data_IF_463266677238
#
_entry.id   IF_463266677238
#
_cell.length_a   1.000
_cell.length_b   1.000
_cell.length_c   1.000
_cell.angle_alpha   90.00
_cell.angle_beta   90.00
_cell.angle_gamma   90.00
#
_symmetry.space_group_name_H-M   'P 1'
#
loop_
_entity.id
_entity.type
_entity.pdbx_description
1 polymer ?
#
# COMPACT_ATOMS: atom_id res chain seq x y z
N UNK A 1 6.80 49.71 -0.47
CA UNK A 1 5.77 49.34 -0.54
C UNK A 1 5.57 47.61 -1.07
N UNK A 2 5.09 46.99 -0.44
CA UNK A 2 5.24 45.38 -1.59
C UNK A 2 4.48 45.74 -2.88
N UNK A 3 5.05 45.12 -4.10
CA UNK A 3 4.14 44.97 -5.51
C UNK A 3 3.18 44.19 -5.41
N UNK A 4 1.70 44.86 -5.82
CA UNK A 4 0.76 44.06 -5.30
C UNK A 4 0.85 42.57 -6.63
N UNK A 5 1.59 42.99 -7.67
CA UNK A 5 2.16 41.33 -8.35
C UNK A 5 2.28 40.38 -7.96
N UNK A 6 3.17 40.53 -7.43
CA UNK A 6 3.54 39.72 -6.07
C UNK A 6 2.41 38.52 -5.39
N UNK A 7 1.28 39.90 -4.59
CA UNK A 7 0.22 39.09 -3.83
C UNK A 7 -0.62 38.35 -4.95
N UNK A 8 -0.58 38.89 -5.88
CA UNK A 8 -2.10 38.28 -6.94
C UNK A 8 -1.16 37.24 -7.82
N UNK A 9 0.14 36.70 -7.79
CA UNK A 9 0.75 35.74 -8.18
C UNK A 9 0.54 34.52 -6.95
N UNK A 10 1.01 34.78 -6.03
CA UNK A 10 0.65 33.87 -4.69
C UNK A 10 -1.23 33.36 -4.78
N UNK A 11 -1.52 34.50 -4.92
CA UNK A 11 -3.23 33.78 -4.83
C UNK A 11 -3.94 33.02 -6.01
N UNK A 12 -3.20 33.50 -7.05
CA UNK A 12 -3.39 32.45 -8.31
C UNK A 12 -2.79 30.94 -8.40
N UNK A 13 -1.48 30.96 -7.54
CA UNK A 13 -0.40 29.36 -7.26
C UNK A 13 -1.76 29.10 -6.37
N UNK A 14 -2.49 29.50 -4.98
CA UNK A 14 -2.71 28.78 -4.23
C UNK A 14 -4.47 28.01 -4.74
N UNK A 15 -4.83 29.19 -5.95
CA UNK A 15 -6.52 28.93 -6.67
C UNK A 15 -5.80 27.16 -7.14
N UNK A 16 -4.79 27.21 -8.35
CA UNK A 16 -4.60 26.39 -8.71
C UNK A 16 -4.25 24.84 -8.40
N UNK A 17 -3.64 25.21 -7.08
CA UNK A 17 -3.17 23.73 -6.75
C UNK A 17 -4.63 23.55 -5.69
N UNK A 18 -5.46 24.55 -4.93
CA UNK A 18 -6.68 24.18 -4.54
C UNK A 18 -7.85 23.19 -5.55
N UNK A 19 -7.66 23.58 -7.09
CA UNK A 19 -8.35 23.05 -7.72
C UNK A 19 -7.43 21.57 -8.35
N UNK A 20 -6.24 21.67 -8.50
CA UNK A 20 -5.72 20.08 -8.75
C UNK A 20 -6.25 19.16 -7.56
N UNK A 21 -6.32 20.14 -6.17
CA UNK A 21 -6.86 18.71 -4.82
C UNK A 21 -8.17 18.46 -4.96
N UNK A 22 -8.49 19.02 -5.55
CA UNK A 22 -10.26 18.83 -5.67
C UNK A 22 -10.53 18.08 -6.64
N UNK A 23 -9.66 18.17 -7.99
CA UNK A 23 -9.70 17.45 -9.03
C UNK A 23 -9.32 15.85 -8.35
N UNK A 24 -8.08 15.40 -7.63
CA UNK A 24 -7.61 14.12 -6.92
C UNK A 24 -8.71 13.73 -5.86
N UNK A 25 -9.74 14.75 -5.10
CA UNK A 25 -10.53 14.02 -4.31
C UNK A 25 -11.96 13.19 -5.24
N UNK A 26 -12.09 14.19 -6.37
CA UNK A 26 -13.27 13.04 -6.93
C UNK A 26 -13.09 12.10 -7.85
N UNK A 27 -11.91 11.57 -7.61
CA UNK A 27 -11.20 9.86 -8.27
C UNK A 27 -11.62 8.86 -6.79
N UNK A 28 -11.78 9.33 -5.93
CA UNK A 28 -12.20 8.26 -4.65
C UNK A 28 -13.37 8.63 -4.10
N UNK A 29 -13.36 9.93 -3.50
CA UNK A 29 -14.63 9.96 -2.75
C UNK A 29 -15.84 9.66 -3.41
N UNK A 30 -16.17 9.95 -4.54
CA UNK A 30 -17.76 9.19 -4.78
C UNK A 30 -17.70 7.89 -5.23
N UNK A 31 -16.31 7.24 -5.28
CA UNK A 31 -16.42 5.40 -4.68
C UNK A 31 -16.83 5.03 -3.09
N UNK A 32 -16.11 5.92 -2.65
CA UNK A 32 -16.32 5.48 -0.91
C UNK A 32 -17.72 5.66 -0.21
N UNK A 33 -18.23 6.97 -0.77
CA UNK A 33 -19.29 7.29 -0.15
C UNK A 33 -20.75 6.40 -1.17
N UNK A 34 -20.62 5.99 -2.45
CA UNK A 34 -20.91 5.64 -3.09
C UNK A 34 -22.81 5.46 -2.99
N UNK A 35 -22.99 7.00 -2.72
CA UNK A 35 -24.29 7.23 -2.14
C UNK A 35 -25.02 7.36 -4.04
N UNK A 36 -24.64 7.41 -4.93
CA UNK A 36 -24.59 7.45 -6.57
C UNK A 36 -25.74 6.64 -6.90
N UNK A 37 -27.28 7.29 -6.82
CA UNK A 37 -28.10 6.86 -7.92
C UNK A 37 -27.94 6.68 -9.33
N UNK A 38 -26.88 6.06 -9.61
CA UNK A 38 -26.49 5.78 -10.95
C UNK A 38 -26.36 4.21 -10.68
N UNK A 39 -26.37 3.25 -9.67
CA UNK A 39 -26.18 2.35 -9.75
C UNK A 39 -27.48 2.19 -9.23
N UNK A 40 -28.39 2.11 -9.30
CA UNK A 40 -29.82 1.77 -9.00
C UNK A 40 -29.79 0.10 -9.00
N UNK A 41 -29.00 -0.36 -10.26
CA UNK A 41 -29.07 -1.95 -10.78
C UNK A 41 -28.42 -2.34 -9.48
N UNK A 42 -27.26 -2.05 -8.54
CA UNK A 42 -27.01 -2.70 -7.43
C UNK A 42 -27.60 -2.50 -6.32
N UNK A 43 -28.62 -3.16 -5.78
CA UNK A 43 -29.46 -2.63 -3.73
C UNK A 43 -28.22 -2.73 -3.29
N UNK A 44 -28.04 -1.44 -2.94
CA UNK A 44 -27.24 -0.93 -1.41
C UNK A 44 -26.68 -2.17 -0.40
N UNK A 45 -25.65 -2.53 -0.65
CA UNK A 45 -25.30 -3.94 0.49
C UNK A 45 -25.85 -3.35 2.09
N UNK A 46 -26.88 -3.68 2.27
CA UNK A 46 -27.86 -3.74 3.27
C UNK A 46 -27.11 -3.80 4.85
N UNK A 47 -25.78 -4.02 4.74
CA UNK A 47 -25.37 -4.63 5.32
C UNK A 47 -24.38 -3.48 6.09
N UNK A 48 -23.93 -2.23 5.25
CA UNK A 48 -23.47 -1.04 5.17
C UNK A 48 -22.98 -0.21 6.45
N UNK A 49 -24.25 -0.59 7.42
CA UNK A 49 -24.89 0.40 8.26
C UNK A 49 -23.75 0.76 9.66
N UNK A 50 -22.19 -0.07 9.63
CA UNK A 50 -21.47 0.54 10.58
C UNK A 50 -20.42 1.28 9.84
N UNK A 51 -20.17 1.60 8.69
CA UNK A 51 -19.59 2.18 7.92
C UNK A 51 -20.39 3.51 7.12
N UNK A 52 -21.34 3.62 7.51
CA UNK A 52 -22.53 4.88 7.18
C UNK A 52 -22.21 5.97 7.97
N UNK A 53 -21.75 6.09 9.08
CA UNK A 53 -21.17 7.37 9.98
C UNK A 53 -19.93 7.82 9.73
N UNK A 54 -19.25 7.29 9.04
CA UNK A 54 -17.81 7.35 8.40
C UNK A 54 -17.72 8.75 7.67
N UNK A 55 -17.68 10.23 8.65
CA UNK A 55 -17.58 11.08 8.15
C UNK A 55 -16.36 11.65 7.73
N UNK A 56 -15.92 11.74 6.39
CA UNK A 56 -15.03 12.31 5.59
C UNK A 56 -14.34 13.27 6.17
N UNK A 57 -13.44 13.81 6.71
CA UNK A 57 -13.14 15.28 7.00
C UNK A 57 -13.08 16.22 5.64
N UNK A 58 -13.20 17.19 5.74
CA UNK A 58 -13.02 18.09 4.71
C UNK A 58 -11.19 18.51 4.71
N UNK A 59 -10.80 18.40 5.73
CA UNK A 59 -9.51 18.61 5.51
C UNK A 59 -8.89 17.58 7.00
N UNK A 60 -7.96 16.72 6.70
CA UNK A 60 -7.16 15.98 7.20
C UNK A 60 -5.84 15.52 6.69
N UNK A 61 -4.83 14.94 7.61
CA UNK A 61 -3.79 13.98 7.10
C UNK A 61 -4.31 12.76 6.11
N UNK A 62 -5.02 12.38 6.74
CA UNK A 62 -5.86 10.84 5.66
C UNK A 62 -5.74 11.94 4.13
N UNK A 63 -6.85 12.87 3.85
CA UNK A 63 -7.59 13.51 3.10
C UNK A 63 -6.32 13.57 2.23
N UNK A 64 -5.01 14.23 2.93
CA UNK A 64 -3.77 15.02 1.80
C UNK A 64 -3.22 13.12 1.31
N UNK A 65 -3.13 12.26 2.41
CA UNK A 65 -2.83 11.36 1.48
C UNK A 65 -3.94 10.55 1.03
N UNK A 66 -4.66 9.90 0.98
CA UNK A 66 -5.62 9.92 -0.32
C UNK A 66 -5.67 10.82 -1.53
N UNK A 67 -5.77 12.01 -1.32
CA UNK A 67 -5.31 12.87 -2.76
C UNK A 67 -3.65 12.23 -3.42
N UNK A 68 -2.94 11.78 -2.67
CA UNK A 68 -1.30 12.04 -2.87
C UNK A 68 -1.48 10.39 -3.63
N UNK A 69 -1.77 9.26 -2.94
CA UNK A 69 -2.37 8.26 -3.57
C UNK A 69 -3.00 8.54 -4.71
N UNK A 70 -4.02 9.14 -4.85
CA UNK A 70 -4.78 9.48 -5.89
C UNK A 70 -4.00 10.08 -7.87
N UNK A 71 -3.40 11.19 -7.04
CA UNK A 71 -2.31 11.74 -7.74
C UNK A 71 -1.43 11.01 -8.44
N UNK A 72 -0.99 9.51 -7.43
CA UNK A 72 -0.26 8.72 -8.74
C UNK A 72 -0.98 7.42 -9.25
N UNK A 73 -2.78 7.67 -9.55
CA UNK A 73 -3.04 7.01 -9.97
C UNK A 73 -3.29 5.41 -9.58
N UNK A 74 -3.60 4.88 -8.11
CA UNK A 74 -4.11 4.20 -7.17
C UNK A 74 -5.56 3.83 -8.06
N UNK A 75 -5.95 4.92 -7.63
CA UNK A 75 -7.56 4.79 -8.07
C UNK A 75 -8.42 5.12 -8.87
N UNK A 76 -7.38 5.48 -10.33
CA UNK A 76 -7.69 5.07 -11.92
C UNK A 76 -7.91 3.57 -12.41
N UNK A 77 -8.50 3.05 -12.80
CA UNK A 77 -8.12 1.96 -13.72
C UNK A 77 -7.63 1.85 -14.85
N UNK A 78 -7.08 2.72 -15.65
CA UNK A 78 -6.31 3.26 -16.74
C UNK A 78 -4.90 3.02 -16.48
N UNK A 79 -4.64 3.32 -15.08
CA UNK A 79 -3.44 3.36 -14.43
C UNK A 79 -3.17 2.08 -14.26
N UNK A 80 -1.49 1.45 -15.02
CA UNK A 80 -0.98 0.41 -14.62
C UNK A 80 0.52 0.89 -13.64
N UNK A 81 1.35 -0.19 -12.75
CA UNK A 81 2.28 0.38 -12.51
C UNK A 81 3.24 -1.03 -13.03
N UNK A 82 3.43 -1.22 -14.03
CA UNK A 82 4.79 -2.56 -13.96
C UNK A 82 5.93 -2.07 -14.20
N UNK A 83 6.25 -3.46 -13.46
CA UNK A 83 7.60 -3.61 -13.12
C UNK A 83 7.94 -2.97 -11.57
N UNK A 84 7.02 -2.08 -10.88
CA UNK A 84 7.37 -1.77 -9.47
C UNK A 84 7.20 -2.51 -8.66
N UNK A 85 8.49 -2.49 -7.80
CA UNK A 85 7.36 -3.46 -6.43
C UNK A 85 6.66 -2.38 -5.20
N UNK A 86 5.30 -3.01 -5.54
CA UNK A 86 4.03 -2.49 -4.80
C UNK A 86 4.44 -2.30 -3.66
N UNK A 87 5.27 -3.01 -2.83
CA UNK A 87 6.18 -2.80 -1.60
C UNK A 87 6.77 -1.02 -1.64
N UNK A 88 7.79 -1.20 -2.76
CA UNK A 88 8.58 0.24 -2.25
C UNK A 88 7.66 1.36 -2.57
N UNK A 89 6.99 1.36 -3.60
CA UNK A 89 5.95 2.57 -3.59
C UNK A 89 4.82 2.44 -2.28
N UNK A 90 4.29 1.72 -1.74
CA UNK A 90 3.70 1.70 -0.67
C UNK A 90 4.42 2.16 0.72
N UNK A 91 5.87 1.70 1.19
CA UNK A 91 6.57 2.17 1.85
C UNK A 91 7.20 3.97 1.32
N UNK A 92 7.10 4.02 0.04
CA UNK A 92 8.09 5.95 -0.05
C UNK A 92 5.91 6.32 0.62
N UNK A 93 5.34 5.97 -0.21
CA UNK A 93 4.02 6.62 0.11
C UNK A 93 2.85 6.76 1.44
N UNK A 94 3.61 5.64 2.28
CA UNK A 94 3.67 6.02 3.85
C UNK A 94 4.46 6.99 4.66
N UNK A 95 5.65 6.60 4.44
CA UNK A 95 6.82 7.61 5.15
C UNK A 95 6.56 8.71 4.68
N UNK A 96 6.16 9.31 3.65
CA UNK A 96 5.70 10.95 3.37
C UNK A 96 4.54 11.58 4.23
N UNK A 97 3.90 10.86 4.66
CA UNK A 97 2.49 10.81 5.74
C UNK A 97 2.65 10.47 7.28
N UNK A 98 3.92 11.04 7.77
CA UNK A 98 4.01 10.69 9.29
C UNK A 98 3.07 10.50 10.42
N UNK A 99 2.01 11.55 10.63
CA UNK A 99 1.12 11.38 11.20
C UNK A 99 -0.07 10.77 10.86
N UNK A 100 -0.10 9.87 9.47
CA UNK A 100 -1.25 8.70 9.06
C UNK A 100 -0.10 7.38 9.93
N UNK A 101 1.01 7.61 9.98
CA UNK A 101 1.39 6.29 10.86
C UNK A 101 1.59 6.36 12.65
N UNK A 102 1.82 7.55 12.61
CA UNK A 102 2.04 7.80 14.34
C UNK A 102 0.73 8.09 15.14
N UNK A 103 -0.49 8.84 14.24
CA UNK A 103 -1.46 8.83 14.94
C UNK A 103 -2.21 7.70 15.00
N UNK A 104 -3.05 7.08 15.77
CA UNK A 104 -4.10 6.07 15.93
C UNK A 104 -5.59 6.20 15.03
N UNK A 105 -5.91 7.16 15.48
CA UNK A 105 -7.09 7.86 14.89
C UNK A 105 -6.96 8.11 13.30
N UNK A 106 -5.78 9.26 12.60
CA UNK A 106 -5.82 9.39 11.47
C UNK A 106 -5.47 8.21 11.18
N UNK A 107 -4.47 6.87 10.95
CA UNK A 107 -4.15 5.70 10.89
C UNK A 107 -5.50 4.71 10.71
N UNK A 108 -6.51 4.77 11.89
CA UNK A 108 -7.28 4.35 11.25
C UNK A 108 -8.66 4.62 10.46
N UNK A 109 -8.47 5.84 10.37
CA UNK A 109 -9.39 6.47 9.39
C UNK A 109 -8.44 6.33 7.79
N UNK A 110 -7.45 6.59 7.70
CA UNK A 110 -6.68 5.82 6.31
C UNK A 110 -7.23 4.32 6.03
N UNK A 111 -7.31 3.57 6.88
CA UNK A 111 -7.68 2.37 6.54
C UNK A 111 -8.54 2.08 6.22
N UNK A 112 -9.61 2.85 7.13
CA UNK A 112 -11.47 2.24 6.70
C UNK A 112 -11.49 3.42 5.62
N UNK A 113 -10.92 4.26 4.84
CA UNK A 113 -11.50 4.78 3.80
C UNK A 113 -10.72 3.78 2.23
N UNK A 114 -9.94 3.09 2.99
CA UNK A 114 -9.09 2.54 1.50
C UNK A 114 -9.65 1.05 1.82
N UNK A 115 -10.20 0.47 3.15
CA UNK A 115 -11.34 -0.68 2.77
C UNK A 115 -12.32 -0.12 2.30
N UNK A 116 -12.78 0.57 2.44
CA UNK A 116 -14.15 0.78 1.77
C UNK A 116 -14.30 1.25 0.37
N UNK A 117 -13.04 2.08 -0.04
CA UNK A 117 -12.92 2.31 -1.82
C UNK A 117 -13.08 0.71 -2.27
N UNK A 118 -11.85 -0.48 -1.70
CA UNK A 118 -11.90 -1.73 -2.17
C UNK A 118 -13.01 -2.13 -2.45
N UNK A 119 -14.22 -2.22 -1.21
CA UNK A 119 -15.13 -2.83 -1.28
C UNK A 119 -16.28 -2.63 -2.38
N UNK A 120 -16.28 -1.62 -2.21
CA UNK A 120 -16.97 -0.80 -3.26
C UNK A 120 -16.43 -1.21 -4.95
N UNK A 121 -15.40 -0.78 -5.37
CA UNK A 121 -14.97 -1.52 -6.63
C UNK A 121 -14.77 -3.28 -6.23
N UNK A 122 -14.73 -3.81 -5.61
CA UNK A 122 -14.98 -5.14 -6.12
C UNK A 122 -16.12 -5.72 -5.89
N UNK A 123 -17.13 -5.10 -5.39
CA UNK A 123 -18.71 -5.32 -5.41
C UNK A 123 -19.46 -4.52 -6.57
N UNK A 124 -18.96 -3.89 -7.21
CA UNK A 124 -19.25 -2.83 -8.24
C UNK A 124 -18.73 -3.72 -9.83
N UNK A 125 -17.80 -3.74 -9.72
CA UNK A 125 -16.62 -4.41 -10.77
C UNK A 125 -17.27 -6.45 -10.77
N UNK A 126 -17.05 -6.61 -9.86
CA UNK A 126 -17.59 -8.08 -10.29
C UNK A 126 -19.03 -7.77 -10.91
N UNK A 127 -20.22 -6.95 -10.35
CA UNK A 127 -21.75 -6.96 -10.86
C UNK A 127 -21.33 -6.65 -12.60
N UNK A 128 -21.07 -5.40 -12.77
CA UNK A 128 -20.77 -5.17 -14.10
C UNK A 128 -19.67 -6.01 -15.38
N UNK A 129 -19.00 -6.80 -14.70
CA UNK A 129 -17.85 -7.68 -15.31
C UNK A 129 -18.30 -9.30 -15.44
N UNK A 130 -19.17 -8.93 -14.35
CA UNK A 130 -19.32 -10.96 -14.00
C UNK A 130 -18.32 -11.71 -13.96
N UNK A 131 -18.00 -12.78 -14.87
CA UNK A 131 -16.99 -13.74 -14.86
C UNK A 131 -15.50 -13.31 -15.45
N UNK A 132 -15.55 -12.04 -16.35
CA UNK A 132 -14.24 -11.50 -16.86
C UNK A 132 -13.82 -11.11 -15.41
N UNK A 133 -14.31 -10.72 -14.58
CA UNK A 133 -14.00 -9.92 -13.18
C UNK A 133 -13.00 -10.89 -12.31
N UNK A 134 -13.17 -12.59 -12.51
CA UNK A 134 -12.38 -12.89 -11.80
C UNK A 134 -10.61 -13.37 -12.78
N UNK A 135 -10.40 -13.01 -13.70
CA UNK A 135 -9.64 -13.29 -14.78
C UNK A 135 -8.59 -11.67 -14.85
N UNK A 136 -9.02 -10.86 -14.18
CA UNK A 136 -8.61 -9.47 -14.83
C UNK A 136 -7.20 -9.35 -13.46
N UNK A 137 -5.77 -9.08 -13.86
CA UNK A 137 -5.08 -8.95 -12.57
C UNK A 137 -5.38 -6.74 -12.51
N UNK A 138 -5.19 -6.38 -11.49
CA UNK A 138 -5.46 -5.07 -11.31
C UNK A 138 -4.42 -5.00 -9.71
N UNK A 139 -3.58 -4.69 -10.41
CA UNK A 139 -2.04 -4.64 -9.84
C UNK A 139 -2.72 -3.59 -8.79
N UNK A 140 -3.66 -2.16 -8.77
CA UNK A 140 -3.82 -1.34 -8.31
C UNK A 140 -4.35 -1.25 -6.84
N UNK A 141 -5.08 -2.70 -6.73
CA UNK A 141 -5.69 -3.07 -5.89
C UNK A 141 -5.07 -3.40 -4.78
N UNK A 142 -4.18 -4.78 -5.23
CA UNK A 142 -2.68 -5.40 -5.18
C UNK A 142 -2.20 -4.47 -3.59
N UNK A 143 -1.76 -3.55 -4.28
CA UNK A 143 -1.08 -2.17 -3.95
C UNK A 143 -1.70 -1.57 -2.59
N UNK A 144 -3.04 -1.06 -2.67
CA UNK A 144 -3.88 -0.59 -1.92
C UNK A 144 -4.16 -1.90 -0.47
N UNK A 145 -4.37 -3.11 -0.92
CA UNK A 145 -4.00 -4.07 0.06
C UNK A 145 -2.82 -3.98 1.33
N UNK A 146 -1.74 -3.81 0.42
CA UNK A 146 -0.24 -3.98 0.88
C UNK A 146 -0.13 -2.77 1.56
N UNK A 147 -1.03 -1.62 1.49
CA UNK A 147 -0.96 -0.31 2.07
C UNK A 147 -1.49 -0.41 3.22
N UNK A 148 -2.60 -1.07 3.29
CA UNK A 148 -3.80 -1.26 4.50
C UNK A 148 -2.86 -2.00 5.33
N UNK A 149 -2.24 -3.07 5.22
CA UNK A 149 -1.66 -4.25 5.80
C UNK A 149 -0.11 -3.70 6.51
N UNK A 150 0.11 -2.28 5.75
CA UNK A 150 1.32 -2.17 6.20
C UNK A 150 0.93 -0.88 7.20
N UNK A 151 -0.24 0.16 7.41
CA UNK A 151 -0.20 0.91 7.84
C UNK A 151 -1.07 0.26 9.72
N UNK A 152 -1.91 -1.45 9.75
CA UNK A 152 -2.03 -2.56 10.22
C UNK A 152 -0.59 -2.68 11.38
N UNK A 153 0.75 -2.76 10.33
CA UNK A 153 1.51 -3.09 11.11
C UNK A 153 2.37 -2.19 11.77
N UNK A 154 2.77 -0.77 11.29
CA UNK A 154 3.12 0.32 11.50
C UNK A 154 2.08 0.64 13.09
N UNK A 155 1.12 0.58 13.29
CA UNK A 155 0.49 0.47 14.43
C UNK A 155 0.50 -0.92 15.46
N UNK A 156 1.22 -1.46 15.26
CA UNK A 156 1.51 -2.79 16.11
C UNK A 156 2.98 -2.84 16.44
N UNK A 157 3.64 -2.44 15.52
CA UNK A 157 5.29 -2.62 15.82
C UNK A 157 5.97 -1.49 15.56
N UNK A 158 7.13 -0.79 16.55
CA UNK A 158 8.15 0.29 16.23
C UNK A 158 9.16 -0.14 15.69
N UNK A 159 9.38 -1.46 15.33
CA UNK A 159 10.41 -2.12 14.34
C UNK A 159 10.17 -2.18 13.22
N UNK A 160 11.07 -1.09 12.71
CA UNK A 160 10.47 -1.28 10.86
C UNK A 160 11.28 -2.26 10.56
N UNK A 161 12.27 -2.72 10.42
CA UNK A 161 12.77 -4.02 10.22
C UNK A 161 11.97 -5.13 10.40
N UNK A 162 10.99 -5.53 11.35
CA UNK A 162 9.86 -6.23 11.54
C UNK A 162 8.93 -5.89 10.49
N UNK A 163 8.19 -4.83 10.59
CA UNK A 163 7.61 -4.35 9.19
C UNK A 163 7.50 -4.39 7.84
N UNK A 164 9.00 -4.49 7.23
CA UNK A 164 9.70 -4.54 6.76
C UNK A 164 9.60 -5.87 6.04
N UNK A 165 9.98 -6.64 6.85
CA UNK A 165 9.94 -8.39 6.45
C UNK A 165 8.43 -9.16 6.30
N UNK A 166 7.58 -8.79 7.39
CA UNK A 166 6.10 -8.96 7.57
C UNK A 166 5.76 -8.40 6.14
N UNK A 167 5.38 -6.96 5.87
CA UNK A 167 5.22 -6.37 4.82
C UNK A 167 4.81 -6.93 3.10
N UNK A 168 6.92 -7.40 2.91
CA UNK A 168 7.14 -7.94 1.46
C UNK A 168 6.71 -9.59 1.69
N UNK A 169 6.41 -10.31 2.84
CA UNK A 169 5.95 -11.43 2.73
C UNK A 169 4.73 -11.41 2.43
N UNK A 170 3.70 -10.32 2.84
CA UNK A 170 2.11 -10.36 2.75
C UNK A 170 1.96 -9.67 1.30
N UNK A 171 3.04 -8.90 0.77
CA UNK A 171 2.42 -8.31 -0.67
C UNK A 171 3.05 -10.16 -1.43
N UNK A 172 3.96 -10.38 -1.30
CA UNK A 172 4.24 -11.89 -2.04
C UNK A 172 2.95 -12.83 -1.85
N UNK A 173 1.86 -12.35 -0.96
CA UNK A 173 0.77 -13.65 -1.36
C UNK A 173 -0.60 -12.57 -2.36
N UNK A 174 -0.04 -11.43 -2.26
CA UNK A 174 -0.96 -10.58 -3.08
C UNK A 174 -0.39 -10.06 -4.60
N UNK A 175 0.49 -10.05 -5.18
CA UNK A 175 1.72 -10.41 -6.19
C UNK A 175 0.79 -11.94 -6.96
N UNK A 176 0.72 -11.25 -8.49
CA UNK A 176 0.23 -11.57 -9.28
C UNK A 176 -0.88 -12.52 -9.84
N UNK A 177 -2.39 -11.23 -9.23
CA UNK A 177 -3.47 -11.34 -9.35
C UNK A 177 -4.43 -12.24 -8.62
N UNK A 178 -3.71 -12.85 -7.53
CA UNK A 178 -4.61 -13.66 -6.74
C UNK A 178 -6.18 -13.15 -6.08
N UNK A 179 -6.70 -12.80 -6.88
CA UNK A 179 -8.35 -11.93 -6.64
C UNK A 179 -8.88 -12.83 -5.62
N UNK A 180 -9.19 -14.01 -5.36
CA UNK A 180 -9.56 -14.82 -4.37
C UNK A 180 -8.72 -14.62 -2.81
N UNK A 181 -7.38 -14.45 -2.84
CA UNK A 181 -6.66 -13.78 -1.43
C UNK A 181 -6.74 -12.19 -1.31
N UNK A 182 -7.14 -11.21 -1.77
CA UNK A 182 -7.74 -10.00 -2.11
C UNK A 182 -8.74 -9.72 -1.74
N UNK A 183 -9.88 -10.70 -2.24
CA UNK A 183 -11.61 -10.57 -1.37
C UNK A 183 -11.37 -11.26 0.05
N UNK A 184 -10.55 -11.95 0.61
CA UNK A 184 -10.49 -12.51 1.28
C UNK A 184 -9.83 -11.79 2.73
N UNK A 185 -8.76 -11.11 1.85
CA UNK A 185 -8.35 -9.88 2.95
C UNK A 185 -9.13 -8.82 3.41
N UNK A 186 -10.07 -8.36 2.23
CA UNK A 186 -10.71 -7.07 2.76
C UNK A 186 -12.19 -7.72 3.47
N UNK A 187 -12.76 -9.32 2.89
CA UNK A 187 -13.88 -9.43 3.90
C UNK A 187 -13.82 -9.98 5.02
N UNK A 188 -12.55 -10.30 5.39
CA UNK A 188 -12.03 -10.52 6.91
C UNK A 188 -12.07 -9.01 7.64
N UNK A 189 -12.00 -7.61 7.11
CA UNK A 189 -11.46 -6.42 7.81
C UNK A 189 -13.57 -6.18 7.83
N UNK A 190 -14.15 -6.41 6.63
CA UNK A 190 -14.79 -5.41 6.36
C UNK A 190 -16.35 -6.66 6.27
N UNK A 191 -17.51 -6.54 7.69
CA UNK A 191 -18.46 -7.56 7.65
C UNK A 191 -19.45 -7.55 6.37
N UNK A 192 -18.79 -7.56 5.22
CA UNK A 192 -19.96 -7.00 4.40
C UNK A 192 -20.69 -8.28 3.68
N UNK A 193 -21.59 -8.24 3.59
CA UNK A 193 -22.24 -9.89 3.23
C UNK A 193 -21.69 -10.30 2.03
N UNK A 194 -22.35 -9.27 0.81
CA UNK A 194 -21.53 -8.84 -0.50
C UNK A 194 -20.15 -9.33 -0.38
N UNK A 195 -19.16 -8.81 -0.06
CA UNK A 195 -18.18 -9.32 0.09
C UNK A 195 -17.60 -10.61 0.75
N UNK A 196 -18.18 -11.09 1.36
CA UNK A 196 -18.48 -12.29 1.87
C UNK A 196 -18.69 -13.74 0.74
N UNK A 197 -20.08 -12.96 -0.15
CA UNK A 197 -20.52 -14.06 -1.11
C UNK A 197 -19.47 -13.98 -2.27
N UNK A 198 -19.16 -12.65 -2.75
CA UNK A 198 -18.03 -12.40 -3.66
C UNK A 198 -16.28 -13.57 -3.64
N UNK A 199 -16.01 -13.58 -1.87
CA UNK A 199 -14.70 -14.48 -1.95
C UNK A 199 -15.31 -15.96 -1.41
N UNK A 200 -16.79 -16.05 -1.83
CA UNK A 200 -17.29 -17.77 -1.90
C UNK A 200 -17.04 -17.77 -3.04
N UNK A 201 -17.74 -16.98 -3.73
CA UNK A 201 -17.56 -17.77 -5.81
C UNK A 201 -16.63 -17.54 -5.96
N UNK A 202 -15.51 -16.36 -5.68
CA UNK A 202 -13.69 -16.46 -5.52
C UNK A 202 -13.15 -17.55 -5.77
N UNK A 203 -13.78 -18.41 -4.64
CA UNK A 203 -12.94 -19.48 -3.79
C UNK A 203 -13.57 -21.00 -5.12
N UNK A 204 -14.95 -20.89 -5.28
CA UNK A 204 -14.96 -21.70 -6.08
C UNK A 204 -14.73 -21.71 -7.85
N UNK A 205 -14.23 -20.30 -8.37
CA UNK A 205 -13.74 -20.24 -9.31
C UNK A 205 -12.45 -20.78 -9.97
N UNK A 206 -11.94 -19.27 -8.67
CA UNK A 206 -10.43 -19.29 -8.43
C UNK A 206 -9.52 -20.37 -7.99
N UNK A 207 -8.38 -20.89 -8.30
CA UNK A 207 -7.85 -22.16 -7.95
C UNK A 207 -6.83 -21.30 -6.91
N UNK A 208 -6.17 -21.97 -5.99
CA UNK A 208 -4.99 -21.49 -4.82
C UNK A 208 -3.68 -21.34 -5.79
N UNK A 209 -3.49 -20.66 -6.26
CA UNK A 209 -2.11 -20.00 -7.00
C UNK A 209 -0.92 -19.42 -6.31
N UNK A 210 0.23 -19.90 -6.08
CA UNK A 210 1.31 -19.55 -5.95
C UNK A 210 2.61 -19.00 -7.14
N UNK A 211 3.05 -17.87 -7.01
CA UNK A 211 3.52 -17.48 -8.08
C UNK A 211 5.74 -17.37 -7.38
N UNK A 212 6.50 -18.33 -8.42
CA UNK A 212 7.83 -18.40 -8.12
C UNK A 212 8.64 -16.60 -8.21
N UNK A 213 9.04 -16.11 -7.68
CA UNK A 213 9.64 -14.84 -8.18
C UNK A 213 10.84 -15.08 -8.91
N UNK A 214 11.56 -16.50 -8.91
CA UNK A 214 12.79 -16.78 -8.95
C UNK A 214 12.78 -17.31 -11.09
N UNK A 215 11.77 -18.01 -10.80
CA UNK A 215 11.34 -18.56 -12.31
C UNK A 215 10.02 -18.40 -12.93
N UNK A 216 9.15 -16.76 -12.42
CA UNK A 216 8.36 -16.58 -13.18
C UNK A 216 6.69 -17.50 -13.21
N UNK A 217 7.15 -19.27 -12.61
CA UNK A 217 6.29 -19.70 -12.77
C UNK A 217 4.78 -19.85 -11.62
N UNK A 218 3.52 -19.80 -12.17
CA UNK A 218 2.27 -20.01 -11.45
C UNK A 218 2.42 -21.83 -10.59
N UNK A 219 2.57 -22.08 -9.69
CA UNK A 219 1.95 -23.17 -9.46
C UNK A 219 0.54 -23.02 -8.66
N UNK A 220 -0.31 -24.09 -8.88
CA UNK A 220 -1.06 -24.79 -7.76
C UNK A 220 -0.43 -24.49 -6.77
N UNK A 221 -1.25 -23.76 -5.17
CA UNK A 221 -0.26 -24.03 -4.19
C UNK A 221 -1.59 -25.09 -3.65
N UNK A 222 -1.17 -26.13 -3.98
CA UNK A 222 -1.66 -27.42 -3.72
C UNK A 222 -2.62 -27.56 -2.33
N UNK A 223 -3.81 -27.28 -2.47
CA UNK A 223 -4.36 -27.74 -0.82
C UNK A 223 -3.52 -28.92 -0.60
N UNK A 224 -3.21 -29.08 0.89
CA UNK A 224 -2.62 -30.32 1.30
C UNK A 224 -3.43 -30.97 0.67
N UNK A 225 -3.79 -31.65 -0.07
CA UNK A 225 -3.91 -33.40 -0.16
C UNK A 225 -2.84 -33.76 0.86
N UNK A 226 -3.59 -33.75 2.27
CA UNK A 226 -2.72 -34.69 3.08
C UNK A 226 -2.86 -35.84 2.11
N UNK A 227 -1.67 -36.44 2.32
CA UNK A 227 -1.86 -38.10 1.18
C UNK A 227 -2.36 -38.51 2.21
N UNK A 228 -3.36 -39.23 2.63
CA UNK A 228 -3.76 -39.86 3.40
C UNK A 228 -3.37 -40.82 4.79
N UNK A 229 -3.45 -39.99 5.90
CA UNK A 229 -2.17 -39.83 6.78
C UNK A 229 -1.90 -41.11 7.09
N UNK A 230 -2.09 -42.36 6.48
CA UNK A 230 -1.55 -44.24 6.97
C UNK A 230 -0.25 -44.27 6.69
N UNK A 231 0.65 -43.29 5.99
CA UNK A 231 2.16 -44.28 5.13
C UNK A 231 2.68 -43.18 4.92
N UNK A 232 3.06 -42.39 6.15
CA UNK A 232 4.60 -41.51 6.31
C UNK A 232 5.28 -41.50 7.58
N UNK A 233 5.76 -42.04 8.35
CA UNK A 233 6.64 -41.57 9.22
C UNK A 233 7.75 -40.49 9.20
N UNK A 234 7.27 -39.36 9.47
CA UNK A 234 8.07 -37.93 9.41
C UNK A 234 7.85 -36.79 10.29
N UNK A 235 8.60 -36.49 11.29
CA UNK A 235 8.46 -35.47 12.33
C UNK A 235 8.27 -34.34 11.66
N UNK A 236 7.08 -33.67 11.93
CA UNK A 236 6.80 -32.26 11.37
C UNK A 236 6.63 -31.20 12.17
N UNK A 237 7.93 -30.89 13.13
CA UNK A 237 7.96 -29.99 14.28
C UNK A 237 9.67 -29.41 13.77
N UNK A 238 10.10 -29.90 12.57
CA UNK A 238 11.46 -29.12 11.76
C UNK A 238 11.15 -28.06 11.34
N UNK A 239 10.09 -27.75 10.12
CA UNK A 239 10.23 -27.45 9.03
C UNK A 239 9.62 -25.68 9.17
N UNK A 240 9.16 -25.27 10.33
CA UNK A 240 8.62 -23.59 10.74
C UNK A 240 10.22 -23.34 11.50
N UNK A 241 10.82 -23.77 11.90
CA UNK A 241 11.96 -23.37 12.77
C UNK A 241 13.40 -23.51 11.86
N UNK A 242 13.21 -23.99 10.53
CA UNK A 242 14.22 -23.76 9.45
C UNK A 242 14.38 -22.89 8.82
N UNK A 243 13.13 -21.94 8.49
CA UNK A 243 12.65 -21.24 7.66
C UNK A 243 13.55 -19.58 8.34
N UNK A 244 13.03 -19.07 9.97
CA UNK A 244 13.04 -18.70 10.56
C UNK A 244 14.79 -18.69 10.25
N UNK A 245 15.46 -19.22 10.52
CA UNK A 245 16.86 -19.60 10.19
C UNK A 245 18.16 -19.73 9.36
N UNK A 246 17.02 -19.73 8.22
CA UNK A 246 17.83 -20.18 6.72
C UNK A 246 17.88 -18.96 6.38
N UNK A 247 16.22 -17.97 6.93
CA UNK A 247 16.26 -16.55 5.97
C UNK A 247 17.63 -15.61 6.42
N UNK A 248 18.25 -15.84 7.95
CA UNK A 248 19.24 -15.11 8.39
C UNK A 248 20.25 -15.32 8.21
N UNK A 249 20.86 -16.55 7.24
CA UNK A 249 22.05 -17.36 6.45
C UNK A 249 21.97 -17.26 5.68
N UNK A 250 20.94 -16.26 4.80
CA UNK A 250 20.80 -16.14 3.16
C UNK A 250 19.86 -14.94 2.83
N UNK A 251 19.29 -14.39 3.80
CA UNK A 251 19.02 -12.88 3.32
C UNK A 251 20.05 -11.79 3.16
N UNK A 252 20.67 -11.59 2.18
CA UNK A 252 21.63 -10.70 1.59
C UNK A 252 20.93 -9.68 2.68
N UNK A 253 22.01 -9.11 3.80
CA UNK A 253 21.89 -8.06 5.38
C UNK A 253 21.17 -7.24 3.82
N UNK A 254 19.74 -6.49 4.22
CA UNK A 254 19.35 -5.32 3.84
C UNK A 254 20.14 -3.79 4.95
N UNK A 255 21.53 -3.76 4.39
CA UNK A 255 21.75 -2.88 5.27
C UNK A 255 21.68 -1.50 5.04
N UNK A 256 20.67 -1.09 6.26
CA UNK A 256 20.35 0.82 5.69
C UNK A 256 21.39 1.23 6.43
N UNK A 257 22.27 1.85 5.47
CA UNK A 257 23.44 2.59 5.71
C UNK A 257 22.56 4.26 5.04
N UNK A 258 22.29 5.11 5.79
CA UNK A 258 21.79 6.31 5.66
C UNK A 258 21.04 7.18 6.32
N UNK A 259 21.22 8.85 6.40
CA UNK A 259 21.05 9.35 7.36
C UNK A 259 20.19 9.93 6.71
N UNK A 260 18.85 10.45 8.01
CA UNK A 260 17.33 10.14 7.65
C UNK A 260 16.95 10.85 6.13
N UNK A 261 17.84 11.51 5.19
CA UNK A 261 17.89 12.29 3.90
C UNK A 261 17.80 11.53 3.13
N UNK A 262 18.87 10.25 3.12
CA UNK A 262 19.22 9.49 1.88
C UNK A 262 18.71 8.09 2.06
N UNK A 263 18.01 7.16 1.38
CA UNK A 263 17.61 5.89 1.46
C UNK A 263 18.27 5.05 0.38
N UNK A 264 19.26 4.43 0.01
CA UNK A 264 19.48 3.52 -0.80
C UNK A 264 19.14 2.42 -0.37
N UNK A 265 18.32 1.81 -1.62
CA UNK A 265 17.79 0.19 -1.21
C UNK A 265 18.42 -0.66 -2.32
N UNK A 266 19.34 -1.50 -1.95
CA UNK A 266 20.56 -2.25 -3.05
C UNK A 266 19.71 -3.78 -2.63
N UNK A 267 19.23 -3.97 -3.65
CA UNK A 267 18.21 -6.02 -3.68
C UNK A 267 19.24 -6.07 -4.56
N UNK A 268 19.85 -7.12 -3.46
CA UNK A 268 20.83 -8.45 -4.40
C UNK A 268 19.80 -9.55 -4.64
N UNK A 269 19.49 -9.82 -5.55
CA UNK A 269 18.90 -10.64 -6.59
C UNK A 269 19.60 -12.44 -5.98
N UNK A 270 19.23 -12.78 -5.20
CA UNK A 270 19.91 -14.26 -5.05
C UNK A 270 18.39 -15.26 -5.45
N UNK A 271 18.75 -16.14 -6.83
CA UNK A 271 17.88 -16.69 -7.19
C UNK A 271 18.44 -18.63 -6.64
N UNK A 272 17.73 -18.50 -5.58
CA UNK A 272 17.56 -20.16 -5.57
C UNK A 272 16.29 -20.65 -5.59
N UNK A 273 15.71 -21.20 -6.24
CA UNK A 273 15.03 -22.52 -6.28
C UNK A 273 14.98 -23.64 -5.53
N UNK A 274 14.57 -24.01 -4.44
CA UNK A 274 14.65 -25.15 -3.55
C UNK A 274 14.40 -26.60 -4.48
N UNK A 275 15.31 -27.29 -4.87
CA UNK A 275 14.64 -28.60 -5.17
C UNK A 275 14.25 -29.45 -4.17
N UNK A 276 13.13 -29.19 -4.01
CA UNK A 276 12.20 -30.12 -2.93
C UNK A 276 10.46 -30.67 -3.51
N UNK A 277 10.78 -30.64 -4.93
CA UNK A 277 9.71 -31.62 -5.76
C UNK A 277 10.22 -31.75 -6.79
N UNK A 278 10.83 -32.25 -7.33
CA UNK A 278 11.11 -33.69 -8.71
C UNK A 278 10.04 -34.28 -9.53
N UNK A 279 9.02 -32.99 -9.84
CA UNK A 279 8.76 -33.59 -10.61
C UNK A 279 9.01 -32.98 -11.78
N UNK A 280 9.57 -34.19 -13.47
CA UNK A 280 10.25 -34.00 -14.48
C UNK A 280 9.78 -32.68 -14.89
N UNK A 281 10.52 -31.66 -15.66
CA UNK A 281 9.73 -30.67 -16.25
C UNK A 281 10.68 -29.26 -16.52
N UNK A 282 11.96 -29.01 -15.88
CA UNK A 282 12.77 -27.85 -15.90
C UNK A 282 14.25 -28.62 -16.53
N UNK A 283 14.50 -28.79 -17.78
CA UNK A 283 15.99 -28.93 -18.28
C UNK A 283 16.69 -27.28 -17.98
N UNK A 284 17.96 -27.75 -17.96
CA UNK A 284 18.57 -26.74 -17.68
C UNK A 284 19.54 -26.19 -18.94
N UNK A 285 19.71 -24.82 -18.38
CA UNK A 285 19.89 -23.65 -19.58
C UNK A 285 21.98 -23.27 -18.24
N UNK A 286 22.42 -23.63 -18.45
CA UNK A 286 23.86 -23.50 -18.05
C UNK A 286 24.65 -22.60 -18.96
N UNK A 287 24.76 -21.33 -18.79
CA UNK A 287 25.48 -20.75 -19.02
C UNK A 287 26.05 -19.55 -18.09
N UNK A 288 27.84 -19.88 -17.61
CA UNK A 288 28.05 -18.89 -16.75
C UNK A 288 28.19 -17.43 -16.57
N UNK A 289 27.08 -16.77 -15.97
CA UNK A 289 27.50 -15.54 -16.02
C UNK A 289 28.65 -14.61 -15.43
N UNK A 290 29.65 -13.90 -16.12
CA UNK A 290 30.75 -13.47 -15.23
C UNK A 290 30.25 -12.28 -14.82
N UNK A 291 30.56 -12.30 -13.80
CA UNK A 291 30.07 -11.04 -12.80
C UNK A 291 31.61 -9.81 -12.95
N UNK A 292 31.71 -8.78 -13.88
CA UNK A 292 32.73 -7.74 -14.30
C UNK A 292 32.30 -6.46 -12.85
N UNK A 293 32.95 -6.13 -12.12
CA UNK A 293 32.56 -5.34 -11.14
C UNK A 293 33.16 -3.88 -11.56
N UNK A 294 31.95 -3.52 -12.10
CA UNK A 294 32.36 -1.80 -12.44
C UNK A 294 32.20 -0.97 -11.40
N UNK A 295 33.13 -0.53 -11.04
CA UNK A 295 33.60 0.50 -9.82
C UNK A 295 33.77 1.85 -10.70
N UNK A 296 33.31 2.88 -10.34
CA UNK A 296 33.12 4.14 -11.02
C UNK A 296 31.76 5.35 -10.81
N UNK A 297 31.75 5.74 -9.72
CA UNK A 297 31.34 7.39 -9.42
C UNK A 297 32.23 8.21 -8.62
N UNK A 298 32.82 8.82 -10.30
CA UNK A 298 33.56 10.28 -9.53
C UNK A 298 32.54 11.38 -9.38
N UNK A 299 33.04 12.11 -8.01
CA UNK A 299 32.74 13.10 -8.03
C UNK A 299 33.85 14.27 -7.62
N UNK A 300 34.15 15.13 -8.11
CA UNK A 300 35.21 15.99 -8.26
C UNK A 300 33.80 17.40 -7.51
N UNK A 301 34.51 17.95 -6.54
CA UNK A 301 33.43 18.80 -5.85
C UNK A 301 33.93 20.18 -6.14
N UNK A 302 33.04 21.08 -5.61
CA UNK A 302 32.97 22.06 -4.90
C UNK A 302 32.11 23.56 -4.88
N UNK A 303 31.79 23.63 -3.35
CA UNK A 303 30.56 24.57 -3.17
C UNK A 303 30.63 25.04 -1.73
N UNK A 304 31.45 26.62 -2.18
CA UNK A 304 32.29 27.26 -0.96
C UNK A 304 30.83 27.82 0.01
N UNK A 305 30.63 27.27 1.15
CA UNK A 305 30.00 27.67 3.06
C UNK A 305 30.28 29.35 2.59
N UNK A 306 29.17 29.95 2.70
CA UNK A 306 29.14 31.28 2.72
C UNK A 306 28.57 31.53 4.57
N UNK A 307 28.82 32.38 4.88
CA UNK A 307 28.83 32.54 6.77
C UNK A 307 27.54 33.42 6.85
N UNK A 308 26.36 32.59 7.76
CA UNK A 308 25.27 32.69 7.92
C UNK A 308 25.36 34.17 8.43
N UNK A 309 24.26 35.66 8.23
CA UNK A 309 24.04 36.85 8.03
C UNK A 309 22.94 36.13 9.49
N UNK A 310 23.27 37.32 10.40
CA UNK A 310 22.27 37.35 11.64
C UNK A 310 20.91 38.05 11.19
N UNK A 311 20.08 36.96 11.94
CA UNK A 311 18.60 38.12 11.70
C UNK A 311 18.54 38.86 13.03
N UNK A 312 18.00 40.00 12.25
CA UNK A 312 17.55 41.08 13.81
C UNK A 312 15.91 40.50 14.20
N UNK A 313 15.80 40.46 15.46
CA UNK A 313 14.67 40.45 16.36
C UNK A 313 13.86 41.44 15.92
N UNK A 314 12.60 41.39 15.74
CA UNK A 314 11.59 42.75 15.43
C UNK A 314 10.12 42.44 15.43
N UNK A 315 9.69 42.93 16.90
CA UNK A 315 7.72 43.14 16.56
C UNK A 315 7.04 41.93 17.57
N UNK A 316 7.03 41.86 18.28
CA UNK A 316 5.50 43.14 18.70
C UNK A 316 4.57 42.61 19.40
N UNK A 317 4.39 42.01 20.27
CA UNK A 317 2.42 41.65 20.66
C UNK A 317 1.92 42.64 20.72
N UNK A 318 0.71 42.45 19.90
CA UNK A 318 -0.71 43.62 19.81
C UNK A 318 -1.07 42.95 21.04
N UNK A 319 -2.07 43.61 22.06
CA UNK A 319 -2.95 43.57 23.12
C UNK A 319 -3.88 42.34 22.83
N UNK A 320 -4.16 41.92 23.76
CA UNK A 320 -5.63 41.30 23.55
C UNK A 320 -6.39 42.92 24.73
N UNK A 321 -8.07 42.68 23.79
CA UNK A 321 -8.76 43.39 24.37
C UNK A 321 -9.68 42.77 25.56
N UNK A 322 -9.67 42.79 26.64
CA UNK A 322 -10.75 42.16 28.41
C UNK A 322 -11.90 42.37 27.50
N UNK A 323 -12.66 41.30 26.94
CA UNK A 323 -14.49 41.13 26.92
C UNK A 323 -15.07 41.08 28.07
N UNK A 324 -15.92 41.88 28.06
CA UNK A 324 -16.75 42.26 29.61
C UNK A 324 -17.59 41.03 29.82
N UNK A 325 -17.88 40.73 30.98
CA UNK A 325 -18.71 39.72 30.91
C UNK A 325 -20.26 40.67 31.13
N UNK A 326 -21.22 39.84 30.80
CA UNK A 326 -22.72 40.55 30.69
C UNK A 326 -23.30 39.16 30.95
N UNK A 327 -23.81 39.75 32.37
CA UNK A 327 -25.08 38.71 33.13
C UNK A 327 -26.11 39.23 32.49
N UNK A 328 -26.98 38.06 32.25
CA UNK A 328 -28.15 38.30 31.92
C UNK A 328 -29.22 37.28 32.95
N UNK A 329 -29.94 38.07 33.48
CA UNK A 329 -30.95 37.08 34.32
C UNK A 329 -32.39 36.90 33.56
#
# INVERSE_FOLDING_TARGET
MPSGKKARGRKNRAKKEATRTADLRSLWEPTILASDTRLDVLRPCEHNHELFDLQIPRQSTVVLFMNHIAGKGFFDRATRFPNEPVMKTCYSLTLNFPRVQEEDNERALAIALLLRFLCNVFVSDAAIEGELWFHQQRDNEAAICCMIYLLELLGRYSDVSVVARRAVKMSNNFADGNRRDLVKFVAKRLPCACLKELHRAARKKLAKVSHCHGCEKRFPRTASQTPDRSKAPYDTRVIDLAQDRYLTKRVGLLVFVGDVDHLILTVTKFSSCSPSLAHSGCSDLDEPVRLVPVLGVFFEGAGRATPAAAVPSRLGEPDRPKGSLVEEA
#
